data_IF_436308896978
#
_entry.id   IF_436308896978
#
_cell.length_a   1.000
_cell.length_b   1.000
_cell.length_c   1.000
_cell.angle_alpha   90.00
_cell.angle_beta   90.00
_cell.angle_gamma   90.00
#
_symmetry.space_group_name_H-M   'P 1'
#
loop_
_entity.id
_entity.type
_entity.pdbx_description
1 polymer ?
#
# COMPACT_ATOMS: atom_id res chain seq x y z
N UNK A 1 -15.65 10.94 -11.78
CA UNK A 1 -15.26 11.05 -13.38
C UNK A 1 -16.63 10.80 -13.78
N UNK A 2 -17.27 12.17 -14.96
CA UNK A 2 -18.59 12.37 -15.27
C UNK A 2 -18.53 11.80 -16.44
N UNK A 3 -20.14 11.33 -16.72
CA UNK A 3 -20.36 10.45 -18.03
C UNK A 3 -19.86 11.02 -19.00
N UNK A 4 -18.76 10.62 -20.27
CA UNK A 4 -18.65 11.20 -21.38
C UNK A 4 -18.27 9.77 -22.46
N UNK A 5 -18.32 10.23 -23.64
CA UNK A 5 -18.68 9.05 -24.28
C UNK A 5 -16.79 8.83 -25.10
N UNK A 6 -16.35 9.96 -24.49
CA UNK A 6 -14.79 9.69 -25.11
C UNK A 6 -14.07 8.65 -24.08
N UNK A 7 -14.72 8.38 -22.93
CA UNK A 7 -13.88 7.52 -21.86
C UNK A 7 -15.27 6.25 -21.98
N UNK A 8 -16.09 6.01 -22.79
CA UNK A 8 -17.05 5.15 -22.58
C UNK A 8 -17.95 4.93 -21.31
N UNK A 9 -17.98 5.96 -20.28
CA UNK A 9 -18.80 5.93 -19.49
C UNK A 9 -20.20 6.05 -19.69
N UNK A 10 -21.10 5.78 -19.82
CA UNK A 10 -22.44 5.38 -19.33
C UNK A 10 -22.95 6.69 -18.41
N UNK A 11 -22.06 6.41 -17.24
CA UNK A 11 -22.77 7.12 -15.65
C UNK A 11 -21.64 7.13 -15.20
N UNK A 12 -21.61 8.19 -14.38
CA UNK A 12 -20.40 9.01 -13.71
C UNK A 12 -19.76 8.17 -12.78
N UNK A 13 -18.42 8.11 -13.06
CA UNK A 13 -18.03 7.00 -12.12
C UNK A 13 -17.21 7.70 -11.00
N UNK A 14 -16.95 6.86 -9.53
CA UNK A 14 -16.53 7.53 -8.71
C UNK A 14 -14.81 6.60 -8.88
N UNK A 15 -13.65 7.54 -9.22
CA UNK A 15 -12.39 6.79 -8.66
C UNK A 15 -11.81 7.11 -7.81
N UNK A 16 -11.55 5.75 -7.17
CA UNK A 16 -10.87 5.97 -5.67
C UNK A 16 -9.08 6.26 -6.12
N UNK A 17 -8.24 6.71 -6.06
CA UNK A 17 -6.58 6.53 -6.28
C UNK A 17 -5.78 6.31 -4.56
N UNK A 18 -4.87 5.64 -4.88
CA UNK A 18 -3.80 5.39 -4.07
C UNK A 18 -2.48 6.67 -4.12
N UNK A 19 -2.27 7.64 -3.45
CA UNK A 19 -1.02 7.97 -3.16
C UNK A 19 0.20 7.22 -2.81
N UNK A 20 0.96 6.48 -3.27
CA UNK A 20 2.32 5.36 -3.54
C UNK A 20 3.56 6.15 -3.37
N UNK A 21 4.65 6.21 -2.96
CA UNK A 21 5.77 5.62 -3.47
C UNK A 21 6.49 4.81 -3.83
N UNK A 22 7.49 4.25 -5.16
CA UNK A 22 7.68 3.50 -5.23
C UNK A 22 8.97 2.99 -4.30
N UNK A 23 9.32 1.54 -3.95
CA UNK A 23 10.60 1.58 -3.03
C UNK A 23 11.67 1.10 -3.87
N UNK A 24 12.55 1.80 -3.46
CA UNK A 24 14.02 0.86 -4.02
C UNK A 24 14.64 -0.06 -3.94
N UNK A 25 14.54 -1.24 -4.52
CA UNK A 25 15.29 -2.42 -4.19
C UNK A 25 16.78 -2.33 -3.59
N UNK A 26 17.04 -2.86 -2.66
CA UNK A 26 18.63 -2.40 -1.85
C UNK A 26 19.27 -4.00 -2.19
N UNK A 27 18.51 -4.99 -2.15
CA UNK A 27 19.08 -6.05 -1.19
C UNK A 27 17.75 -7.67 -1.71
N UNK A 28 18.44 -8.87 -2.09
CA UNK A 28 17.39 -9.51 -2.27
C UNK A 28 18.29 -10.74 -1.00
N UNK A 29 17.71 -11.28 0.14
CA UNK A 29 18.61 -12.19 0.91
C UNK A 29 18.12 -13.94 -0.16
N UNK A 30 19.31 -14.63 0.82
CA UNK A 30 19.21 -16.22 0.41
C UNK A 30 18.14 -16.82 0.48
N UNK A 31 16.57 -16.26 1.04
CA UNK A 31 15.31 -16.77 0.77
C UNK A 31 14.71 -15.94 0.46
N UNK A 32 15.41 -15.59 -0.99
CA UNK A 32 14.83 -14.60 -2.05
C UNK A 32 13.53 -13.21 -1.35
N UNK A 33 13.94 -12.82 -0.13
CA UNK A 33 13.35 -11.68 0.22
C UNK A 33 13.70 -10.44 0.12
N UNK A 34 13.17 -10.01 -1.06
CA UNK A 34 13.97 -7.96 -0.76
C UNK A 34 13.49 -7.39 0.13
N UNK A 35 14.92 -6.19 0.24
CA UNK A 35 15.18 -5.60 1.19
C UNK A 35 15.22 -4.34 0.43
N UNK A 36 14.01 -2.67 0.93
CA UNK A 36 13.65 -1.98 0.71
C UNK A 36 14.67 -0.94 1.58
N UNK A 37 15.04 0.39 1.38
CA UNK A 37 15.54 1.23 2.17
C UNK A 37 15.81 2.81 1.91
N UNK A 38 15.35 2.91 0.82
CA UNK A 38 14.97 4.02 0.06
C UNK A 38 13.67 3.98 -0.60
N UNK A 39 12.78 5.25 -0.12
CA UNK A 39 11.39 5.49 -1.47
C UNK A 39 12.33 5.91 -2.65
N UNK A 40 11.49 5.57 -3.29
CA UNK A 40 11.21 6.57 -5.06
C UNK A 40 10.25 7.55 -5.20
N UNK A 41 9.68 7.66 -6.60
CA UNK A 41 9.04 8.80 -6.90
C UNK A 41 7.59 8.04 -6.12
N UNK A 42 7.14 9.60 -5.79
CA UNK A 42 5.93 9.66 -5.82
C UNK A 42 4.98 9.23 -7.18
N UNK A 43 4.21 8.49 -7.00
CA UNK A 43 3.03 8.47 -8.06
C UNK A 43 1.54 7.70 -7.63
N UNK A 44 0.65 7.73 -8.50
CA UNK A 44 -0.79 7.98 -8.36
C UNK A 44 -1.01 6.77 -9.02
N UNK A 45 -1.37 5.65 -8.35
CA UNK A 45 -2.68 4.80 -8.87
C UNK A 45 -3.95 4.20 -8.34
N UNK A 46 -4.43 3.33 -9.70
CA UNK A 46 -6.00 3.29 -9.49
C UNK A 46 -5.79 2.34 -8.24
N UNK A 47 -6.73 2.70 -7.21
CA UNK A 47 -6.77 1.60 -5.81
C UNK A 47 -7.29 0.18 -6.23
N UNK A 48 -8.11 -0.02 -7.32
CA UNK A 48 -8.46 -1.42 -8.19
C UNK A 48 -7.05 -2.31 -8.32
N UNK A 49 -6.66 -1.62 -8.51
CA UNK A 49 -4.53 -2.11 -9.08
C UNK A 49 -4.04 -2.39 -7.92
N UNK A 50 -4.33 -1.91 -6.03
CA UNK A 50 -3.44 -2.59 -5.42
C UNK A 50 -3.57 -3.45 -4.78
N UNK A 51 -3.04 -4.58 -4.67
CA UNK A 51 -3.81 -6.14 -4.81
C UNK A 51 -2.97 -6.38 -2.96
N UNK A 52 -2.10 -5.82 -2.40
CA UNK A 52 -1.67 -5.84 -0.87
C UNK A 52 -1.16 -5.41 -0.66
N UNK A 53 -1.07 -4.82 0.47
CA UNK A 53 -0.67 -3.38 1.32
C UNK A 53 0.32 -4.73 2.52
N UNK A 54 1.27 -4.11 2.76
CA UNK A 54 2.77 -5.27 3.47
C UNK A 54 3.06 -3.66 4.18
N UNK A 55 3.03 -4.19 5.56
CA UNK A 55 3.64 -3.03 6.60
C UNK A 55 4.65 -3.85 7.29
N UNK A 56 5.69 -3.21 7.70
CA UNK A 56 6.98 -3.64 8.80
C UNK A 56 6.77 -2.61 9.85
N UNK A 57 6.36 -3.58 10.93
CA UNK A 57 5.72 -2.62 12.54
C UNK A 57 6.88 -2.94 13.36
N UNK A 58 7.65 -1.99 14.03
CA UNK A 58 8.78 -2.09 14.43
C UNK A 58 8.24 -3.04 15.80
N UNK A 59 8.49 -4.05 16.47
CA UNK A 59 8.00 -4.21 18.35
C UNK A 59 9.29 -3.58 19.37
N UNK A 60 8.81 -2.60 19.36
CA UNK A 60 9.49 -1.92 20.42
C UNK A 60 9.72 -3.06 21.90
N UNK A 61 11.24 -2.33 22.29
CA UNK A 61 11.50 -3.03 23.86
C UNK A 61 10.97 -2.06 24.86
N UNK A 62 10.45 -2.49 25.79
CA UNK A 62 10.43 -1.41 26.96
C UNK A 62 11.17 0.03 27.60
N UNK A 63 12.78 -0.11 26.48
CA UNK A 63 13.02 1.29 26.08
C UNK A 63 12.56 2.12 25.05
N UNK A 64 11.58 1.50 24.60
CA UNK A 64 11.78 2.40 22.96
C UNK A 64 12.12 2.02 21.35
N UNK A 65 12.98 0.90 21.88
CA UNK A 65 14.14 0.85 20.48
C UNK A 65 13.24 -0.72 19.84
N UNK A 66 13.49 -0.46 18.72
CA UNK A 66 13.34 -1.79 17.82
C UNK A 66 13.82 -3.02 18.44
N UNK A 67 12.66 -3.56 18.96
CA UNK A 67 13.39 -5.55 19.61
C UNK A 67 13.19 -6.36 18.49
N UNK A 68 12.71 -6.44 17.71
CA UNK A 68 11.93 -7.03 16.50
C UNK A 68 11.42 -6.31 14.97
N UNK A 69 11.14 -6.86 14.01
CA UNK A 69 10.10 -6.70 13.59
C UNK A 69 8.71 -7.30 12.97
N UNK A 70 7.53 -6.79 12.84
CA UNK A 70 6.22 -7.76 12.40
C UNK A 70 5.85 -7.52 11.01
N UNK A 71 5.98 -8.27 9.84
CA UNK A 71 4.98 -8.01 8.67
C UNK A 71 3.69 -8.45 8.94
N UNK A 72 2.79 -6.98 9.02
CA UNK A 72 1.43 -7.06 8.67
C UNK A 72 1.30 -7.10 7.15
N UNK A 73 0.96 -8.05 6.65
CA UNK A 73 0.76 -8.31 5.13
C UNK A 73 -1.14 -8.23 5.55
N UNK A 74 -1.67 -7.91 4.30
CA UNK A 74 -2.92 -7.83 4.22
C UNK A 74 -3.05 -8.52 2.54
N UNK A 75 -2.38 -9.57 2.04
CA UNK A 75 -3.43 -10.30 0.64
C UNK A 75 -4.25 -11.60 1.34
N UNK A 76 -4.69 -11.39 0.50
CA UNK A 76 -6.45 -12.41 1.16
C UNK A 76 -8.17 -11.46 1.86
N UNK A 77 -8.89 -12.37 2.22
CA UNK A 77 -10.12 -12.44 2.41
C UNK A 77 -9.99 -11.66 3.99
N UNK A 78 -9.47 -11.31 4.52
CA UNK A 78 -9.04 -10.66 5.60
C UNK A 78 -9.57 -9.10 5.46
N UNK A 79 -10.26 -8.73 4.62
CA UNK A 79 -10.93 -7.38 4.10
C UNK A 79 -12.26 -7.05 4.83
N UNK A 80 -11.82 -6.04 6.46
CA UNK A 80 -13.08 -5.27 6.19
C UNK A 80 -11.82 -4.23 6.96
N UNK A 81 -11.25 -3.65 5.64
CA UNK A 81 -11.33 -2.01 5.85
C UNK A 81 -12.33 -0.87 5.50
N UNK A 82 -12.89 -0.65 6.99
CA UNK A 82 -13.81 0.81 7.15
C UNK A 82 -13.17 1.54 6.84
N UNK A 83 -13.55 2.29 5.77
CA UNK A 83 -13.11 3.92 6.02
C UNK A 83 -14.03 4.45 7.02
N UNK A 84 -12.97 5.18 7.70
CA UNK A 84 -13.18 5.80 9.04
C UNK A 84 -12.89 7.30 8.86
N UNK A 85 -14.18 8.33 8.87
CA UNK A 85 -13.80 9.56 8.55
C UNK A 85 -12.84 10.03 9.88
N UNK A 86 -11.90 11.17 9.64
CA UNK A 86 -11.54 12.30 10.65
C UNK A 86 -12.83 13.20 10.42
N UNK A 87 -13.11 13.09 11.89
CA UNK A 87 -14.02 14.00 12.16
C UNK A 87 -12.96 14.98 12.75
#
# INVERSE_FOLDING_TARGET
IPATQDLDLSRPEILILAGIRSCVLESINRLNMPRYSKLGAYEVVDMSCVQCLVACIPCLSEQGRPKAWSIADRTGAAQSSIYVPDN
#
